data_IF_274112447004
#
_entry.id   IF_274112447004
#
_cell.length_a   1.000
_cell.length_b   1.000
_cell.length_c   1.000
_cell.angle_alpha   90.00
_cell.angle_beta   90.00
_cell.angle_gamma   90.00
#
_symmetry.space_group_name_H-M   'P 1'
#
loop_
_entity.id
_entity.type
_entity.pdbx_description
1 polymer ?
#
# COMPACT_ATOMS: atom_id res chain seq x y z
N UNK A 1 -3.67 10.73 -27.05
CA UNK A 1 -4.33 11.51 -26.61
C UNK A 1 -4.98 10.56 -25.70
N UNK A 2 -6.20 9.31 -25.95
CA UNK A 2 -6.93 8.83 -25.65
C UNK A 2 -6.29 7.94 -24.39
N UNK A 3 -4.78 7.08 -24.40
CA UNK A 3 -4.76 6.78 -23.22
C UNK A 3 -3.98 7.53 -22.01
N UNK A 4 -4.05 8.68 -22.64
CA UNK A 4 -3.06 9.31 -21.34
C UNK A 4 -4.42 10.51 -20.63
N UNK A 5 -6.31 10.15 -21.25
CA UNK A 5 -6.89 10.61 -20.24
C UNK A 5 -7.08 9.54 -19.67
N UNK A 6 -7.19 8.21 -19.95
CA UNK A 6 -7.71 7.12 -19.32
C UNK A 6 -6.74 6.62 -17.78
N UNK A 7 -5.64 7.16 -18.43
CA UNK A 7 -4.24 6.98 -17.29
C UNK A 7 -4.39 8.52 -15.96
N UNK A 8 -5.11 9.22 -16.60
CA UNK A 8 -5.37 10.09 -15.41
C UNK A 8 -6.81 10.09 -14.67
N UNK A 9 -7.87 9.38 -15.10
CA UNK A 9 -9.06 9.17 -14.32
C UNK A 9 -8.90 8.15 -13.58
N UNK A 10 -8.17 6.97 -14.06
CA UNK A 10 -7.49 5.73 -13.57
C UNK A 10 -7.08 6.06 -11.77
N UNK A 11 -6.12 6.84 -12.08
CA UNK A 11 -5.20 7.26 -11.21
C UNK A 11 -5.84 8.60 -10.31
N UNK A 12 -6.75 8.97 -9.99
CA UNK A 12 -7.87 9.72 -9.44
C UNK A 12 -8.65 8.36 -8.96
N UNK A 13 -8.94 7.35 -9.11
CA UNK A 13 -9.97 6.24 -8.92
C UNK A 13 -9.11 5.74 -7.85
N UNK A 14 -7.75 5.40 -8.03
CA UNK A 14 -6.82 4.86 -7.36
C UNK A 14 -6.66 6.02 -5.64
N UNK A 15 -6.28 7.45 -6.37
CA UNK A 15 -6.25 8.00 -5.19
C UNK A 15 -7.83 7.87 -3.99
N UNK A 16 -8.73 7.97 -4.88
CA UNK A 16 -9.69 7.40 -3.54
C UNK A 16 -10.01 6.39 -3.07
N UNK A 17 -9.82 5.23 -3.90
CA UNK A 17 -9.66 4.08 -2.95
C UNK A 17 -8.45 4.06 -1.93
N UNK A 18 -7.43 4.73 -2.31
CA UNK A 18 -6.80 4.32 -1.05
C UNK A 18 -6.83 5.04 0.37
N UNK A 19 -7.53 6.77 0.12
CA UNK A 19 -8.07 7.40 0.87
C UNK A 19 -9.11 6.67 2.10
N UNK A 20 -10.21 5.80 1.17
CA UNK A 20 -11.33 5.18 1.72
C UNK A 20 -10.60 4.10 2.69
N UNK A 21 -9.52 3.38 1.93
CA UNK A 21 -8.53 2.05 2.48
C UNK A 21 -8.16 2.54 3.76
N UNK A 22 -7.62 3.67 3.61
CA UNK A 22 -6.48 3.86 4.87
C UNK A 22 -7.30 4.67 5.55
N UNK A 23 -8.61 5.46 5.59
CA UNK A 23 -9.12 5.56 6.57
C UNK A 23 -10.21 5.01 7.36
N UNK A 24 -10.76 3.86 6.70
CA UNK A 24 -11.54 2.46 7.13
C UNK A 24 -10.31 1.81 8.09
N UNK A 25 -9.54 1.29 7.61
CA UNK A 25 -8.26 0.70 7.96
C UNK A 25 -7.72 1.15 9.60
N UNK A 26 -7.26 2.54 9.25
CA UNK A 26 -6.94 3.65 10.02
C UNK A 26 -8.28 3.29 11.59
N UNK A 27 -9.54 3.40 11.54
CA UNK A 27 -10.21 3.69 12.52
C UNK A 27 -10.96 2.28 12.65
N UNK A 28 -10.52 1.20 12.26
CA UNK A 28 -11.16 -0.10 12.60
C UNK A 28 -9.93 -0.59 13.06
N UNK A 29 -8.25 -0.24 13.12
CA UNK A 29 -7.14 -0.73 13.91
C UNK A 29 -6.84 -0.15 14.85
N UNK A 30 -7.31 1.39 15.26
CA UNK A 30 -6.69 2.68 16.46
C UNK A 30 -7.87 2.76 16.66
N UNK A 31 -8.93 3.39 16.34
CA UNK A 31 -9.93 4.06 17.22
C UNK A 31 -11.38 3.03 17.66
N UNK A 32 -11.35 1.47 16.80
CA UNK A 32 -12.60 1.17 17.40
C UNK A 32 -11.52 -0.18 18.34
N UNK A 33 -12.85 -0.70 18.92
CA UNK A 33 -12.53 -1.81 19.69
C UNK A 33 -12.60 -3.35 19.32
N UNK A 34 -12.57 -3.14 17.90
CA UNK A 34 -12.62 -4.89 17.17
C UNK A 34 -11.18 -5.01 17.19
N UNK A 35 -10.49 -4.80 17.80
CA UNK A 35 -9.27 -5.62 17.98
C UNK A 35 -8.71 -4.85 19.46
N UNK A 36 -9.82 -4.78 20.31
CA UNK A 36 -9.16 -5.14 21.61
C UNK A 36 -8.40 -5.97 22.19
N UNK A 37 -7.77 -5.93 22.98
CA UNK A 37 -6.99 -6.90 23.94
C UNK A 37 -8.05 -7.81 24.42
N UNK A 38 -9.11 -7.16 24.97
CA UNK A 38 -10.05 -7.91 25.95
C UNK A 38 -10.97 -8.95 24.84
N UNK A 39 -11.10 -8.96 23.53
CA UNK A 39 -11.43 -9.82 22.74
C UNK A 39 -11.06 -11.28 23.07
N UNK A 40 -11.60 -12.16 22.22
CA UNK A 40 -11.20 -13.68 21.67
C UNK A 40 -10.09 -13.38 20.71
N UNK A 41 -9.81 -14.38 20.24
CA UNK A 41 -8.84 -14.44 18.91
C UNK A 41 -8.94 -13.39 17.93
N UNK A 42 -7.79 -12.46 17.33
CA UNK A 42 -7.43 -11.37 16.95
C UNK A 42 -7.34 -12.31 15.28
N UNK A 43 -7.23 -13.16 15.18
CA UNK A 43 -7.59 -13.84 14.10
C UNK A 43 -8.64 -14.04 13.31
N UNK A 44 -9.87 -14.81 14.27
CA UNK A 44 -11.10 -14.23 14.41
C UNK A 44 -11.85 -13.34 14.19
N UNK A 45 -11.59 -12.21 14.65
CA UNK A 45 -12.27 -10.80 14.59
C UNK A 45 -12.77 -10.08 13.13
N UNK A 46 -13.54 -9.89 12.97
CA UNK A 46 -14.00 -9.30 11.61
C UNK A 46 -15.15 -8.43 11.85
N UNK A 47 -15.50 -7.06 10.82
CA UNK A 47 -16.62 -6.53 10.95
C UNK A 47 -17.53 -6.27 9.76
N UNK A 48 -18.62 -6.01 9.88
CA UNK A 48 -19.37 -5.84 8.32
C UNK A 48 -19.07 -4.27 7.28
N UNK A 49 -17.83 -3.87 8.48
CA UNK A 49 -17.08 -2.24 7.75
C UNK A 49 -15.92 -2.88 6.95
N UNK A 50 -14.94 -3.96 8.08
CA UNK A 50 -14.35 -4.55 7.21
C UNK A 50 -14.23 -5.60 6.17
N UNK A 51 -15.26 -6.69 6.20
CA UNK A 51 -16.03 -7.44 4.60
C UNK A 51 -16.36 -6.21 3.63
N UNK A 52 -17.09 -5.09 3.98
CA UNK A 52 -17.17 -4.18 2.98
C UNK A 52 -16.02 -3.76 2.29
N UNK A 53 -15.00 -3.27 3.22
CA UNK A 53 -14.27 -2.37 2.53
C UNK A 53 -13.19 -3.50 2.01
N UNK A 54 -13.20 -4.94 2.22
CA UNK A 54 -12.71 -6.02 1.51
C UNK A 54 -12.87 -6.25 0.44
N UNK A 55 -13.94 -5.83 0.06
CA UNK A 55 -14.65 -6.41 -1.41
C UNK A 55 -14.76 -5.10 -1.84
N UNK A 56 -14.92 -4.27 -1.86
CA UNK A 56 -14.44 -3.18 -2.30
C UNK A 56 -12.90 -2.90 -2.90
N UNK A 57 -12.14 -2.97 -2.09
CA UNK A 57 -10.65 -3.35 -2.75
C UNK A 57 -10.24 -4.60 -3.16
N UNK A 58 -10.97 -5.35 -3.37
CA UNK A 58 -11.02 -6.22 -4.27
C UNK A 58 -11.70 -6.12 -5.73
N UNK A 59 -12.98 -5.07 -6.00
CA UNK A 59 -13.12 -4.81 -6.68
C UNK A 59 -11.91 -4.05 -7.67
N UNK A 60 -11.51 -2.58 -6.81
CA UNK A 60 -10.47 -1.94 -6.80
C UNK A 60 -9.36 -2.60 -7.53
N UNK A 61 -9.00 -3.50 -7.33
CA UNK A 61 -7.56 -4.35 -7.25
C UNK A 61 -8.20 -4.94 -8.63
N UNK A 62 -8.97 -5.74 -8.92
CA UNK A 62 -9.10 -6.44 -10.07
C UNK A 62 -9.07 -5.32 -11.28
N UNK A 63 -10.16 -4.20 -11.26
CA UNK A 63 -9.94 -2.94 -12.14
C UNK A 63 -8.83 -2.81 -12.57
N UNK A 64 -8.11 -2.32 -11.53
CA UNK A 64 -6.63 -2.45 -11.20
C UNK A 64 -5.71 -3.22 -12.42
N UNK A 65 -5.54 -4.22 -11.81
CA UNK A 65 -5.03 -5.42 -12.61
C UNK A 65 -5.52 -5.42 -14.31
N UNK A 66 -6.80 -5.69 -14.55
CA UNK A 66 -7.68 -5.41 -15.95
C UNK A 66 -6.46 -4.14 -16.48
N UNK A 67 -7.01 -3.17 -16.24
CA UNK A 67 -5.90 -1.75 -16.92
C UNK A 67 -4.28 -2.13 -17.09
N UNK A 68 -3.92 -2.79 -16.25
CA UNK A 68 -2.27 -3.25 -16.08
C UNK A 68 -2.00 -4.01 -17.01
N UNK A 69 -2.97 -5.13 -17.54
CA UNK A 69 -3.37 -6.40 -18.35
C UNK A 69 -3.03 -5.34 -19.62
N UNK A 70 -4.49 -4.78 -20.22
CA UNK A 70 -4.55 -4.12 -21.33
C UNK A 70 -3.42 -2.72 -21.72
N UNK A 71 -3.45 -2.49 -20.69
CA UNK A 71 -1.80 -1.46 -21.44
C UNK A 71 -0.01 -2.12 -20.97
N UNK A 72 -0.23 -3.17 -20.67
CA UNK A 72 0.88 -3.93 -20.81
C UNK A 72 1.92 -3.81 -21.77
N UNK A 73 3.60 -3.33 -21.42
CA UNK A 73 4.14 -3.01 -19.88
C UNK A 73 3.72 -1.33 -19.65
N UNK A 74 3.07 -0.79 -20.61
CA UNK A 74 3.45 0.83 -20.10
C UNK A 74 2.71 1.57 -18.75
N UNK A 75 2.11 0.81 -18.40
CA UNK A 75 1.64 0.71 -16.36
C UNK A 75 2.22 0.40 -16.03
N UNK A 76 2.78 -0.58 -15.57
CA UNK A 76 3.64 -1.12 -14.60
C UNK A 76 4.42 -2.66 -15.23
N UNK A 77 5.27 -2.73 -14.32
CA UNK A 77 6.51 -4.13 -14.71
C UNK A 77 5.48 -4.97 -14.08
N UNK A 78 6.48 -5.87 -14.15
CA UNK A 78 6.37 -7.35 -13.60
C UNK A 78 5.63 -7.74 -12.09
N UNK A 79 6.16 -6.50 -11.59
CA UNK A 79 5.88 -6.58 -9.62
C UNK A 79 4.67 -6.02 -9.10
N UNK A 80 4.09 -5.04 -10.48
CA UNK A 80 2.75 -4.70 -9.90
C UNK A 80 1.50 -5.54 -10.18
N UNK A 81 1.76 -6.40 -11.37
CA UNK A 81 1.29 -8.26 -11.21
C UNK A 81 0.82 -8.67 -10.15
N UNK A 82 2.59 -8.72 -9.75
CA UNK A 82 2.47 -9.83 -8.54
C UNK A 82 1.79 -9.34 -7.20
N UNK A 83 2.14 -8.04 -7.19
CA UNK A 83 1.30 -6.99 -5.89
C UNK A 83 0.04 -7.32 -5.98
N UNK A 84 -0.60 -7.42 -6.99
CA UNK A 84 -2.40 -7.07 -7.08
C UNK A 84 -2.72 -8.85 -6.64
N UNK A 85 -2.12 -9.51 -8.05
CA UNK A 85 -2.49 -10.99 -7.66
C UNK A 85 -2.42 -11.42 -6.31
N UNK A 86 -1.23 -11.18 -5.38
CA UNK A 86 -1.44 -12.15 -3.98
C UNK A 86 -1.73 -11.03 -3.38
N UNK A 87 -2.24 -9.98 -3.14
CA UNK A 87 -3.22 -9.16 -2.42
C UNK A 87 -4.68 -9.71 -2.61
N UNK A 88 -5.38 -9.46 -3.97
CA UNK A 88 -6.42 -10.02 -3.94
C UNK A 88 -6.38 -11.36 -3.93
N UNK A 89 -5.38 -12.28 -4.08
CA UNK A 89 -5.63 -13.63 -3.10
C UNK A 89 -5.56 -13.43 -1.61
N UNK A 90 -5.15 -12.95 -0.92
CA UNK A 90 -5.17 -12.80 0.31
C UNK A 90 -6.42 -12.27 0.94
N UNK A 91 -6.96 -11.17 0.28
CA UNK A 91 -8.29 -10.55 0.68
C UNK A 91 -9.36 -11.38 0.56
N UNK A 92 -9.21 -12.15 -0.86
CA UNK A 92 -10.51 -13.55 -1.16
C UNK A 92 -10.61 -14.05 -0.06
N UNK A 93 -9.28 -14.71 0.39
CA UNK A 93 -9.18 -15.93 1.58
C UNK A 93 -9.64 -14.73 2.65
N UNK A 94 -9.04 -14.29 3.26
CA UNK A 94 -9.77 -13.61 4.05
C UNK A 94 -11.75 -13.20 4.43
N UNK A 95 -11.66 -12.96 3.11
CA UNK A 95 -13.20 -12.70 2.95
C UNK A 95 -14.38 -14.26 2.77
N UNK A 96 -13.43 -15.26 2.22
CA UNK A 96 -14.28 -16.56 2.52
C UNK A 96 -14.26 -17.24 3.61
N UNK A 97 -13.09 -16.86 4.53
CA UNK A 97 -12.81 -17.17 5.72
C UNK A 97 -13.44 -16.89 7.09
N UNK A 98 -13.45 -15.60 6.57
CA UNK A 98 -13.54 -14.10 7.64
C UNK A 98 -12.54 -14.65 9.08
N UNK A 99 -12.02 -15.20 8.22
CA UNK A 99 -10.22 -15.18 9.20
C UNK A 99 -8.96 -13.45 8.83
N UNK A 100 -8.36 -13.78 9.61
CA UNK A 100 -7.29 -12.82 9.34
C UNK A 100 -7.47 -11.15 8.96
N UNK A 101 -8.61 -10.72 9.46
CA UNK A 101 -8.96 -9.33 9.01
C UNK A 101 -7.83 -8.33 9.08
N UNK A 102 -7.82 -8.46 10.91
CA UNK A 102 -6.45 -7.12 11.54
C UNK A 102 -4.81 -6.78 10.81
N UNK A 103 -4.52 -8.23 10.03
CA UNK A 103 -3.81 -8.25 9.13
C UNK A 103 -3.73 -7.83 7.83
N UNK A 104 -5.02 -7.83 7.17
CA UNK A 104 -4.92 -7.62 5.92
C UNK A 104 -5.32 -6.10 6.34
N UNK A 105 -6.01 -5.66 6.85
CA UNK A 105 -6.04 -4.25 7.19
C UNK A 105 -5.03 -3.32 7.72
N UNK A 106 -4.04 -3.66 7.66
CA UNK A 106 -2.90 -3.36 7.99
C UNK A 106 -2.07 -3.56 7.10
N UNK A 107 -2.46 -3.91 6.14
CA UNK A 107 -2.06 -4.13 4.59
C UNK A 107 -2.97 -2.92 3.94
N UNK A 108 -3.59 -2.92 3.98
CA UNK A 108 -4.77 -1.97 3.30
C UNK A 108 -4.39 -0.83 3.63
N UNK A 109 -3.85 -0.43 4.87
CA UNK A 109 -3.70 1.12 5.72
C UNK A 109 -2.30 1.08 4.42
N UNK A 110 -1.77 0.22 4.21
CA UNK A 110 -0.27 0.85 3.55
C UNK A 110 -0.53 1.78 1.95
N UNK A 111 -1.86 1.93 1.02
CA UNK A 111 -2.22 2.53 0.67
C UNK A 111 -2.40 4.07 0.95
N UNK A 112 -2.20 4.74 2.18
CA UNK A 112 -1.99 5.93 2.36
C UNK A 112 -1.05 7.06 1.91
N UNK A 113 -0.08 5.96 1.18
CA UNK A 113 1.14 6.67 0.24
C UNK A 113 1.30 6.39 -1.42
N UNK A 114 -0.35 6.04 -1.38
CA UNK A 114 -0.72 6.20 -2.57
C UNK A 114 -0.84 7.38 -3.10
N UNK A 115 -1.78 7.74 -2.61
CA UNK A 115 -1.63 9.54 -2.90
C UNK A 115 -0.41 10.06 -3.21
N UNK A 116 0.27 9.97 -2.63
CA UNK A 116 1.76 10.77 -2.76
C UNK A 116 1.78 10.44 -4.11
N UNK A 117 2.20 8.85 -4.27
CA UNK A 117 2.91 8.35 -5.98
C UNK A 117 1.54 8.98 -6.94
N UNK A 118 0.49 8.97 -6.42
CA UNK A 118 -0.23 9.71 -7.93
C UNK A 118 0.10 11.07 -7.94
N UNK A 119 0.17 11.95 -7.16
CA UNK A 119 0.17 12.96 -6.66
C UNK A 119 1.91 13.87 -7.72
N UNK A 120 2.68 12.95 -7.13
CA UNK A 120 4.15 12.65 -8.09
C UNK A 120 3.90 12.47 -9.47
N UNK A 121 3.02 11.51 -9.58
CA UNK A 121 2.96 11.50 -11.46
C UNK A 121 2.09 12.13 -12.13
N UNK A 122 1.21 12.90 -11.15
CA UNK A 122 0.93 14.02 -12.06
C UNK A 122 1.70 15.28 -12.44
N UNK A 123 2.44 15.56 -11.40
CA UNK A 123 3.50 16.45 -11.07
C UNK A 123 4.48 16.56 -12.25
N UNK A 124 5.30 15.17 -12.75
CA UNK A 124 6.03 14.73 -13.55
C UNK A 124 5.30 15.17 -14.81
N UNK A 125 4.35 14.73 -14.97
CA UNK A 125 3.49 14.78 -16.62
C UNK A 125 3.07 16.18 -16.65
N UNK A 126 3.02 16.77 -15.92
CA UNK A 126 2.80 18.59 -16.11
C UNK A 126 4.24 19.55 -16.39
N UNK A 127 5.14 18.55 -15.94
CA UNK A 127 6.92 19.47 -16.17
C UNK A 127 7.11 20.02 -14.96
N UNK A 128 6.12 19.65 -13.76
CA UNK A 128 6.37 20.35 -12.88
C UNK A 128 7.56 20.25 -11.84
N UNK A 129 8.53 18.80 -11.89
CA UNK A 129 9.34 18.36 -11.51
C UNK A 129 10.24 19.44 -10.58
N UNK A 130 10.64 20.78 -11.19
CA UNK A 130 11.16 21.34 -10.09
C UNK A 130 10.42 22.68 -9.11
N UNK A 131 9.48 22.16 -8.82
CA UNK A 131 7.98 22.84 -7.97
C UNK A 131 8.62 22.70 -6.23
N UNK A 132 8.27 23.51 -5.63
CA UNK A 132 8.46 23.25 -4.10
C UNK A 132 7.28 21.76 -3.81
N UNK A 133 5.71 21.91 -4.55
CA UNK A 133 4.98 21.10 -4.81
C UNK A 133 5.77 19.38 -4.55
N UNK A 134 6.89 19.09 -5.51
CA UNK A 134 7.09 18.24 -6.03
C UNK A 134 8.29 17.43 -5.07
N UNK A 135 9.11 18.76 -4.71
CA UNK A 135 9.69 18.74 -3.89
C UNK A 135 8.94 17.80 -2.14
N UNK A 136 8.18 18.77 -1.58
CA UNK A 136 7.34 18.58 -0.30
C UNK A 136 6.79 17.23 -0.93
N UNK A 137 5.89 16.74 -1.64
CA UNK A 137 5.64 15.56 -1.81
C UNK A 137 6.27 14.51 -1.71
N UNK A 138 7.62 14.65 -2.49
CA UNK A 138 8.81 13.83 -2.51
C UNK A 138 8.79 13.34 -1.16
N UNK A 139 9.20 14.17 -0.24
CA UNK A 139 9.47 14.29 1.24
C UNK A 139 8.54 13.26 2.28
N UNK A 140 7.25 13.47 1.81
CA UNK A 140 5.90 13.32 2.19
C UNK A 140 6.05 11.82 1.93
N UNK A 141 5.92 11.37 0.59
CA UNK A 141 5.81 9.87 0.13
C UNK A 141 6.89 9.05 0.87
N UNK A 142 8.57 9.90 0.92
CA UNK A 142 9.39 9.02 1.57
C UNK A 142 9.49 8.39 3.20
N UNK A 143 8.87 9.76 3.96
CA UNK A 143 8.63 9.36 4.95
C UNK A 143 7.31 8.44 5.57
N UNK A 144 6.19 9.06 4.68
CA UNK A 144 5.04 7.95 4.83
C UNK A 144 5.32 6.61 4.17
N UNK A 145 6.01 6.07 3.28
CA UNK A 145 6.77 4.76 2.91
C UNK A 145 7.63 4.47 3.96
N UNK A 146 8.41 4.98 4.57
CA UNK A 146 8.95 4.61 5.88
C UNK A 146 8.08 3.63 7.02
N UNK A 147 7.12 5.18 7.74
CA UNK A 147 6.18 4.44 8.12
C UNK A 147 5.15 3.26 8.00
N UNK A 148 5.11 3.41 7.06
CA UNK A 148 3.59 2.73 6.98
C UNK A 148 3.77 1.48 6.16
N UNK A 149 4.73 1.35 5.23
CA UNK A 149 5.68 0.28 4.91
C UNK A 149 6.32 -0.77 5.21
N UNK A 150 7.49 -0.02 6.10
CA UNK A 150 8.79 -0.70 6.39
C UNK A 150 8.32 -0.78 8.00
N UNK A 151 7.95 0.23 8.55
CA UNK A 151 8.01 0.13 10.19
C UNK A 151 7.10 -0.11 10.49
N UNK A 152 5.19 -0.80 9.83
CA UNK A 152 4.36 -1.07 9.62
C UNK A 152 4.64 -2.51 9.45
N UNK A 153 5.08 -3.04 8.64
CA UNK A 153 5.33 -4.35 8.17
C UNK A 153 6.48 -4.96 9.46
N UNK A 154 7.59 -4.04 10.01
CA UNK A 154 8.25 -4.44 11.52
C UNK A 154 6.82 -4.98 12.63
N UNK A 155 6.13 -3.96 12.90
CA UNK A 155 5.14 -4.47 13.95
C UNK A 155 4.26 -5.73 13.48
N UNK A 156 4.27 -5.82 12.25
CA UNK A 156 3.02 -6.73 11.77
C UNK A 156 3.52 -8.12 12.14
N UNK A 157 4.95 -7.68 11.93
CA UNK A 157 5.48 -9.65 11.92
C UNK A 157 5.68 -9.53 13.79
N UNK A 158 6.12 -8.72 14.13
CA UNK A 158 6.13 -8.71 15.81
C UNK A 158 5.05 -9.51 16.22
N UNK A 159 3.78 -8.43 15.57
CA UNK A 159 2.75 -8.94 16.28
C UNK A 159 2.03 -10.47 16.06
N UNK A 160 2.23 -10.56 14.74
CA UNK A 160 2.47 -11.81 14.34
C UNK A 160 2.90 -13.50 14.94
N UNK A 161 4.29 -12.74 15.38
CA UNK A 161 5.43 -13.73 16.33
C UNK A 161 4.94 -13.74 18.00
N UNK A 162 4.59 -12.60 17.90
CA UNK A 162 3.83 -12.90 19.93
C UNK A 162 2.74 -13.44 19.79
N UNK A 163 1.64 -13.12 18.41
CA UNK A 163 0.40 -13.86 18.70
C UNK A 163 0.40 -15.88 17.65
N UNK A 164 1.65 -15.90 17.99
CA UNK A 164 1.91 -16.94 16.34
C UNK A 164 0.82 -18.14 17.09
N UNK A 165 0.98 -18.23 18.18
CA UNK A 165 -0.44 -19.74 18.68
C UNK A 165 -1.60 -19.31 18.13
N UNK A 166 -2.50 -18.19 18.21
CA UNK A 166 -3.52 -17.65 17.58
C UNK A 166 -3.20 -17.85 15.96
N UNK A 167 -2.28 -17.17 15.25
CA UNK A 167 -2.09 -18.01 13.67
C UNK A 167 -2.15 -19.40 13.33
N UNK A 168 -1.87 -20.48 14.20
CA UNK A 168 -1.94 -21.78 13.87
C UNK A 168 -3.22 -22.14 14.39
N UNK A 169 -4.38 -21.64 14.45
CA UNK A 169 -5.71 -21.91 14.63
C UNK A 169 -6.26 -21.47 13.31
N UNK A 170 -6.27 -20.83 12.57
CA UNK A 170 -5.99 -20.64 11.36
C UNK A 170 -6.19 -21.84 10.29
N UNK A 171 -7.40 -21.76 9.33
CA UNK A 171 -7.40 -23.22 8.27
C UNK A 171 -6.08 -23.13 7.57
N UNK A 172 -5.31 -24.74 7.22
CA UNK A 172 -4.11 -24.99 6.83
C UNK A 172 -3.45 -23.86 5.56
N UNK A 173 -4.42 -23.93 4.87
CA UNK A 173 -3.95 -22.59 3.45
C UNK A 173 -3.88 -21.03 3.95
N UNK A 174 -4.78 -20.70 4.88
CA UNK A 174 -5.11 -19.43 5.70
C UNK A 174 -3.64 -19.31 6.25
N UNK A 175 -2.97 -20.13 7.37
CA UNK A 175 -1.64 -20.39 7.93
C UNK A 175 -0.60 -19.80 7.01
N UNK A 176 -0.24 -20.94 5.81
CA UNK A 176 0.99 -21.02 5.14
C UNK A 176 0.64 -19.80 4.08
N UNK A 177 -0.79 -18.95 3.78
CA UNK A 177 -0.43 -17.74 3.49
C UNK A 177 -0.26 -16.31 3.80
N UNK A 178 -0.43 -16.78 5.86
CA UNK A 178 0.05 -15.40 6.65
C UNK A 178 1.66 -15.83 6.56
N UNK A 179 2.07 -16.80 6.36
CA UNK A 179 3.42 -16.96 6.45
C UNK A 179 4.09 -16.46 5.23
N UNK A 180 3.39 -16.80 4.20
CA UNK A 180 4.32 -16.65 2.99
C UNK A 180 4.22 -15.03 2.23
N UNK A 181 2.74 -14.46 2.07
CA UNK A 181 2.26 -13.26 1.07
C UNK A 181 2.87 -11.98 2.16
N UNK A 182 2.58 -12.00 3.84
CA UNK A 182 3.06 -10.59 4.23
C UNK A 182 4.98 -10.77 3.91
N UNK A 183 5.79 -11.62 4.04
CA UNK A 183 7.63 -11.61 3.73
C UNK A 183 7.24 -10.94 2.15
N UNK A 184 6.48 -11.59 1.31
CA UNK A 184 6.78 -11.04 0.01
C UNK A 184 6.29 -9.82 -0.51
N UNK A 185 5.57 -9.55 0.16
CA UNK A 185 4.85 -7.81 -0.04
C UNK A 185 5.98 -6.91 1.09
N UNK A 186 6.48 -7.29 1.70
CA UNK A 186 7.26 -7.03 2.53
C UNK A 186 8.70 -6.24 1.78
N UNK A 187 9.10 -7.70 0.88
CA UNK A 187 10.43 -7.58 0.06
C UNK A 187 10.11 -6.60 -0.73
N UNK A 188 8.85 -6.81 -1.53
CA UNK A 188 8.66 -5.50 -2.53
C UNK A 188 8.55 -4.11 -2.08
N UNK A 189 8.20 -3.92 -0.76
CA UNK A 189 8.30 -2.83 -0.11
C UNK A 189 9.35 -1.85 -0.03
N UNK A 190 10.45 -3.13 0.71
CA UNK A 190 11.91 -2.07 0.84
C UNK A 190 12.52 -2.50 -1.11
N UNK A 191 12.11 -2.95 -1.92
CA UNK A 191 12.92 -3.02 -3.29
C UNK A 191 12.42 -1.33 -3.50
N UNK A 192 11.20 -0.77 -3.52
CA UNK A 192 10.32 0.52 -3.64
C UNK A 192 11.24 1.19 -3.01
N UNK A 193 11.19 1.20 -1.69
CA UNK A 193 11.83 1.67 -0.85
C UNK A 193 13.00 2.25 -1.23
N UNK A 194 14.29 1.66 -1.57
CA UNK A 194 14.96 1.72 -2.39
C UNK A 194 15.07 2.37 -3.21
N UNK A 195 14.39 2.51 -4.39
CA UNK A 195 13.75 3.61 -5.43
C UNK A 195 13.66 4.87 -4.86
N UNK A 196 13.10 4.89 -4.31
CA UNK A 196 12.67 6.07 -3.30
C UNK A 196 13.51 6.81 -2.80
N UNK A 197 14.33 6.38 -1.77
CA UNK A 197 15.85 6.74 -1.61
C UNK A 197 16.63 7.20 -2.45
N UNK A 198 16.95 6.67 -3.35
CA UNK A 198 17.63 6.98 -4.84
C UNK A 198 17.28 8.00 -5.48
N UNK A 199 15.66 7.94 -5.36
CA UNK A 199 15.71 9.24 -6.26
C UNK A 199 15.18 10.45 -5.10
N UNK A 200 15.31 10.56 -3.94
CA UNK A 200 15.43 11.36 -3.23
C UNK A 200 16.76 11.96 -2.97
N UNK A 201 17.73 11.29 -2.54
CA UNK A 201 19.42 11.64 -2.85
C UNK A 201 19.41 12.39 -4.19
N UNK A 202 18.76 11.78 -5.10
CA UNK A 202 19.09 12.28 -6.37
C UNK A 202 18.82 13.83 -7.04
N UNK A 203 17.34 14.04 -6.07
CA UNK A 203 16.98 15.70 -5.99
C UNK A 203 17.23 16.29 -4.94
N UNK A 204 17.98 15.67 -3.56
CA UNK A 204 18.66 16.73 -2.50
C UNK A 204 20.07 17.33 -3.71
N UNK A 205 20.67 16.46 -4.10
CA UNK A 205 21.95 16.35 -4.66
C UNK A 205 21.89 17.77 -5.67
N UNK A 206 21.29 17.63 -6.40
CA UNK A 206 20.98 18.79 -7.56
C UNK A 206 20.59 20.14 -6.98
N UNK A 207 20.03 20.02 -6.07
CA UNK A 207 19.43 21.09 -4.97
C UNK A 207 20.37 21.90 -4.52
N UNK A 208 21.48 21.05 -4.36
CA UNK A 208 22.95 21.90 -3.22
C UNK A 208 23.40 21.87 -4.73
N UNK A 209 23.98 21.63 -5.90
CA UNK A 209 23.83 22.26 -6.73
C UNK A 209 24.09 23.16 -7.57
N UNK A 210 22.45 23.66 -7.27
CA UNK A 210 21.99 25.19 -8.00
C UNK A 210 21.98 25.83 -7.00
N UNK A 211 22.06 25.58 -5.29
CA UNK A 211 22.52 26.77 -4.69
C UNK A 211 23.75 27.45 -4.66
N UNK A 212 24.61 26.30 -4.83
CA UNK A 212 26.27 27.01 -4.96
C UNK A 212 26.23 27.67 -6.19
N UNK A 213 25.67 27.04 -7.54
CA UNK A 213 25.99 28.09 -8.96
C UNK A 213 25.39 29.38 -8.66
N UNK A 214 24.26 29.69 -7.79
CA UNK A 214 23.55 31.22 -7.42
C UNK A 214 24.52 32.02 -6.30
N UNK A 215 26.02 31.26 -5.38
CA UNK A 215 26.50 32.25 -4.70
C UNK A 215 27.34 32.51 -5.05
N UNK A 216 27.85 31.97 -6.26
CA UNK A 216 29.21 32.56 -7.31
C UNK A 216 29.07 33.20 -8.37
#
# INVERSE_FOLDING_TARGET
MHACIYFHVFRGFSTFHALAAAAVSFYLLLLSDLFSEDGGLIVDRKSWLSDGMFGVSLGYFLTDLAMILWYFPRLGGKEYLLHHGVSMYAISLALLSGKGHFYILMVLFTEATTPFVNLRWYLDLAGRKGSKLYLYNGLALFVGWLVARVILFVYFFAHMYLHFDQVRTVFPLGFYSMLTVPPLLSLMNLVWFWKICKGMVKTLCKTKQSVSAKTD
#
